data_IF_721613122037
#
_entry.id   IF_721613122037
#
_cell.length_a   1.000
_cell.length_b   1.000
_cell.length_c   1.000
_cell.angle_alpha   90.00
_cell.angle_beta   90.00
_cell.angle_gamma   90.00
#
_symmetry.space_group_name_H-M   'P 1'
#
loop_
_entity.id
_entity.type
_entity.pdbx_description
1 polymer ?
#
# COMPACT_ATOMS: atom_id res chain seq x y z
N UNK A 1 -16.84 3.66 -5.47
CA UNK A 1 -17.41 4.61 -4.41
C UNK A 1 -18.61 5.04 -4.64
N UNK A 2 -19.70 5.73 -3.89
CA UNK A 2 -20.50 6.71 -4.33
C UNK A 2 -20.23 7.58 -4.34
N UNK A 3 -20.22 8.95 -5.36
CA UNK A 3 -20.04 9.95 -5.43
C UNK A 3 -21.08 11.09 -5.20
N UNK A 4 -21.32 12.07 -4.52
CA UNK A 4 -22.58 12.91 -4.25
C UNK A 4 -22.67 13.52 -5.95
N UNK A 5 -23.79 13.30 -6.52
CA UNK A 5 -23.93 14.35 -7.83
C UNK A 5 -24.02 15.90 -7.44
N UNK A 6 -23.02 16.46 -8.28
CA UNK A 6 -22.63 18.10 -8.06
C UNK A 6 -24.07 18.80 -8.04
N UNK A 7 -25.35 18.52 -9.08
CA UNK A 7 -26.84 19.12 -8.68
C UNK A 7 -27.59 19.02 -7.42
N UNK A 8 -26.86 17.74 -7.04
CA UNK A 8 -27.59 17.24 -5.70
C UNK A 8 -27.01 18.34 -4.04
N UNK A 9 -25.37 18.36 -4.26
CA UNK A 9 -24.88 19.11 -3.90
C UNK A 9 -25.38 20.47 -3.64
N UNK A 10 -25.60 21.23 -4.86
CA UNK A 10 -25.72 22.22 -4.78
C UNK A 10 -27.17 22.56 -4.36
N UNK A 11 -28.38 21.94 -4.75
CA UNK A 11 -29.45 21.94 -4.27
C UNK A 11 -29.64 21.66 -2.79
N UNK A 12 -28.65 21.06 -1.95
CA UNK A 12 -28.88 20.92 -0.87
C UNK A 12 -28.03 22.27 0.10
N UNK A 13 -27.24 22.90 -1.06
CA UNK A 13 -26.34 24.26 -0.14
C UNK A 13 -27.37 25.51 -0.42
N UNK A 14 -28.40 25.17 -1.74
CA UNK A 14 -29.00 26.29 -1.78
C UNK A 14 -30.44 26.29 -1.12
N UNK A 15 -31.01 25.46 -1.03
CA UNK A 15 -31.71 24.84 -0.41
C UNK A 15 -32.88 24.96 -1.23
N UNK A 16 -32.36 24.73 -2.55
CA UNK A 16 -33.41 24.32 -3.02
C UNK A 16 -33.73 22.55 -3.36
N UNK A 17 -35.14 22.06 -4.20
CA UNK A 17 -35.50 20.69 -4.15
C UNK A 17 -34.33 20.37 -4.78
N UNK A 18 -33.82 18.90 -4.54
CA UNK A 18 -33.16 18.00 -4.24
C UNK A 18 -33.24 17.37 -5.91
N UNK A 19 -32.82 17.50 -6.91
CA UNK A 19 -32.83 17.08 -8.09
C UNK A 19 -33.24 15.21 -8.08
N UNK A 20 -33.89 14.76 -8.42
CA UNK A 20 -34.18 13.20 -8.61
C UNK A 20 -33.11 12.59 -9.64
N UNK A 21 -31.63 12.88 -9.59
CA UNK A 21 -30.90 12.74 -10.31
C UNK A 21 -29.88 10.88 -9.58
N UNK A 22 -29.36 9.76 -10.23
CA UNK A 22 -28.89 8.59 -9.81
C UNK A 22 -27.24 9.58 -9.19
N UNK A 23 -26.69 9.33 -8.28
CA UNK A 23 -25.44 9.61 -8.22
C UNK A 23 -24.31 8.90 -8.53
N UNK A 24 -23.53 9.92 -9.13
CA UNK A 24 -22.12 9.27 -9.97
C UNK A 24 -21.57 7.60 -9.32
N UNK A 25 -21.53 6.68 -9.51
CA UNK A 25 -20.43 5.64 -9.20
C UNK A 25 -19.08 5.93 -9.68
N UNK A 26 -17.80 6.09 -8.99
CA UNK A 26 -16.47 5.79 -9.42
C UNK A 26 -16.19 4.67 -8.93
N UNK A 27 -15.80 4.17 -10.37
CA UNK A 27 -15.36 2.76 -10.43
C UNK A 27 -13.48 2.81 -10.06
N UNK A 28 -13.47 1.51 -9.58
CA UNK A 28 -11.96 1.44 -8.99
C UNK A 28 -11.29 0.25 -9.98
N UNK A 29 -9.96 0.24 -10.62
CA UNK A 29 -9.52 -0.75 -10.48
C UNK A 29 -7.86 -1.06 -10.36
N UNK A 30 -7.83 -2.13 -9.93
CA UNK A 30 -6.32 -2.40 -9.50
C UNK A 30 -5.44 -2.19 -10.03
N UNK A 31 -5.13 -2.10 -11.54
CA UNK A 31 -4.03 -1.96 -12.52
C UNK A 31 -4.66 -0.51 -13.37
N UNK A 32 -3.73 0.19 -13.94
CA UNK A 32 -3.97 1.74 -14.88
C UNK A 32 -2.76 2.05 -15.09
N UNK A 33 -2.92 3.12 -15.86
CA UNK A 33 -1.63 3.94 -16.74
C UNK A 33 -1.73 5.56 -15.71
N UNK A 34 -0.52 5.66 -15.19
CA UNK A 34 -0.20 6.55 -14.70
C UNK A 34 0.67 7.86 -15.01
N UNK A 35 -0.26 9.05 -15.67
CA UNK A 35 1.47 9.95 -16.42
C UNK A 35 1.23 11.09 -15.49
N UNK A 36 2.71 10.64 -15.21
CA UNK A 36 3.47 11.88 -14.42
C UNK A 36 3.91 12.83 -15.33
N UNK A 37 3.75 14.05 -14.78
CA UNK A 37 4.82 15.39 -15.62
C UNK A 37 5.59 15.95 -14.48
N UNK A 38 6.84 15.73 -14.56
CA UNK A 38 8.01 16.10 -13.63
C UNK A 38 8.72 17.40 -14.53
N UNK A 39 8.40 18.68 -13.56
CA UNK A 39 9.33 19.49 -13.93
C UNK A 39 10.11 20.02 -12.84
N UNK A 40 11.48 20.19 -12.64
CA UNK A 40 12.50 20.92 -11.77
C UNK A 40 12.36 22.05 -11.87
N UNK A 41 12.02 22.77 -11.56
CA UNK A 41 12.77 24.17 -11.22
C UNK A 41 13.77 24.10 -10.36
N UNK A 42 14.89 24.75 -10.81
CA UNK A 42 16.12 24.81 -10.40
C UNK A 42 16.36 26.61 -10.08
N UNK A 43 15.69 27.50 -9.35
CA UNK A 43 16.22 28.62 -9.48
C UNK A 43 16.73 28.81 -8.03
N UNK A 44 16.58 28.04 -7.01
CA UNK A 44 17.56 27.38 -6.03
C UNK A 44 18.80 26.59 -6.19
N UNK A 45 20.04 26.43 -6.66
CA UNK A 45 20.67 25.81 -6.80
C UNK A 45 20.83 24.49 -5.69
N UNK A 46 20.24 23.55 -5.90
CA UNK A 46 20.51 22.17 -5.18
C UNK A 46 21.68 21.41 -5.58
N UNK A 47 22.40 21.68 -5.02
CA UNK A 47 24.21 21.17 -5.08
C UNK A 47 23.81 19.40 -5.19
N UNK A 48 23.34 18.81 -6.25
CA UNK A 48 23.22 17.87 -6.33
C UNK A 48 24.79 17.29 -6.81
N UNK A 49 26.05 17.63 -5.83
CA UNK A 49 27.07 16.87 -6.28
C UNK A 49 27.63 16.28 -5.02
N UNK A 50 28.50 15.16 -5.19
CA UNK A 50 29.11 14.58 -4.12
C UNK A 50 30.16 15.29 -3.95
N UNK A 51 30.19 15.39 -2.71
CA UNK A 51 31.40 16.88 -2.08
C UNK A 51 32.44 16.16 -0.78
N UNK A 52 32.34 14.64 -1.26
CA UNK A 52 33.49 13.66 -0.73
C UNK A 52 33.14 12.34 -1.64
N UNK A 53 34.37 12.34 -1.99
CA UNK A 53 35.00 11.17 -2.71
C UNK A 53 34.42 10.36 -3.21
N UNK A 54 34.89 9.71 -4.44
CA UNK A 54 35.47 8.23 -4.71
C UNK A 54 33.74 7.35 -5.74
N UNK A 55 33.84 7.29 -6.68
CA UNK A 55 33.43 6.17 -7.42
C UNK A 55 32.20 5.42 -7.84
N UNK A 56 31.69 5.67 -8.91
CA UNK A 56 30.72 4.80 -9.50
C UNK A 56 29.20 4.97 -9.11
N UNK A 57 28.18 5.18 -9.96
CA UNK A 57 26.95 5.10 -9.64
C UNK A 57 26.70 3.83 -9.71
N UNK A 58 26.16 3.16 -7.94
CA UNK A 58 25.38 2.14 -7.91
C UNK A 58 23.89 2.21 -7.98
N UNK A 59 23.13 1.47 -8.57
CA UNK A 59 22.21 1.69 -8.97
C UNK A 59 20.55 1.67 -7.41
N UNK A 60 20.49 3.40 -7.16
CA UNK A 60 19.16 3.47 -6.41
C UNK A 60 18.61 2.21 -6.18
N UNK A 61 18.19 1.32 -5.45
CA UNK A 61 17.13 0.54 -5.03
C UNK A 61 16.06 1.42 -4.45
N UNK A 62 14.64 2.04 -5.10
CA UNK A 62 14.07 2.51 -4.79
C UNK A 62 12.76 1.49 -3.89
N UNK A 63 13.53 1.19 -2.68
CA UNK A 63 12.50 -0.09 -1.90
C UNK A 63 13.36 0.06 -0.27
N UNK A 64 13.99 1.34 0.27
CA UNK A 64 14.81 0.71 1.52
C UNK A 64 14.51 2.03 2.08
N UNK A 65 13.51 2.18 3.11
CA UNK A 65 13.39 2.85 4.32
C UNK A 65 14.08 2.14 5.47
N UNK A 66 15.06 1.77 5.64
CA UNK A 66 15.77 1.64 7.18
C UNK A 66 15.32 3.15 7.63
N UNK A 67 14.71 3.16 8.52
CA UNK A 67 13.86 4.28 9.82
C UNK A 67 15.10 4.35 10.34
N UNK A 68 15.65 5.85 11.05
CA UNK A 68 16.58 5.35 12.36
C UNK A 68 15.61 5.37 13.58
N UNK A 69 16.82 5.10 14.10
CA UNK A 69 15.78 4.25 15.67
C UNK A 69 15.29 5.90 16.50
N UNK A 70 14.46 5.87 16.68
CA UNK A 70 13.66 7.12 17.54
C UNK A 70 13.10 5.99 18.98
N UNK A 71 13.60 6.57 20.05
CA UNK A 71 13.30 6.76 21.56
C UNK A 71 11.45 6.04 22.03
N UNK A 72 11.53 4.79 22.16
CA UNK A 72 9.79 4.10 22.65
C UNK A 72 9.02 5.21 22.78
N UNK A 73 7.97 5.36 22.17
CA UNK A 73 6.91 5.76 23.32
C UNK A 73 6.00 4.48 23.62
N UNK A 74 5.67 4.29 24.75
CA UNK A 74 4.80 3.53 25.57
C UNK A 74 3.31 3.05 24.37
N UNK A 75 3.37 1.68 24.68
CA UNK A 75 2.29 0.92 23.89
C UNK A 75 0.90 1.58 24.07
N UNK A 76 0.11 2.55 22.78
CA UNK A 76 -0.86 2.92 22.85
C UNK A 76 -1.48 1.27 22.81
N UNK A 77 -3.34 1.70 22.73
CA UNK A 77 -3.85 0.10 22.91
C UNK A 77 -3.87 -0.53 21.61
N UNK A 78 -3.64 -1.30 21.16
CA UNK A 78 -4.05 -1.53 19.85
C UNK A 78 -5.84 -1.99 19.50
N UNK A 79 -5.84 -0.95 19.10
CA UNK A 79 -7.52 -1.19 18.48
C UNK A 79 -7.26 -2.32 17.33
N UNK A 80 -8.54 -2.88 17.70
CA UNK A 80 -8.66 -4.50 17.26
C UNK A 80 -9.24 -4.08 15.83
N UNK A 81 -7.83 -4.81 14.49
CA UNK A 81 -7.55 -4.72 13.83
C UNK A 81 -9.43 -4.71 12.96
N UNK A 82 -9.74 -3.63 12.17
CA UNK A 82 -10.80 -4.08 10.95
C UNK A 82 -10.32 -4.77 10.74
N UNK A 83 -11.17 -6.44 10.08
CA UNK A 83 -10.68 -6.91 9.72
C UNK A 83 -9.82 -6.89 7.78
N UNK A 84 -8.80 -7.48 7.87
CA UNK A 84 -7.87 -7.08 6.95
C UNK A 84 -9.29 -6.76 5.32
N UNK A 85 -9.29 -6.07 4.75
CA UNK A 85 -10.19 -5.81 3.67
C UNK A 85 -9.29 -7.20 2.79
N UNK A 86 -10.10 -7.70 1.98
CA UNK A 86 -10.03 -8.70 1.58
C UNK A 86 -9.29 -9.05 0.35
N UNK A 87 -8.99 -7.91 -0.41
CA UNK A 87 -8.04 -7.73 -1.48
C UNK A 87 -6.81 -7.77 -0.49
N UNK A 88 -6.48 -7.09 0.64
CA UNK A 88 -5.46 -7.23 1.04
C UNK A 88 -4.88 -8.84 1.53
N UNK A 89 -5.86 -9.17 1.76
CA UNK A 89 -6.05 -10.46 2.23
C UNK A 89 -5.48 -11.58 1.15
N UNK A 90 -6.25 -11.44 -0.06
CA UNK A 90 -5.44 -12.14 -1.38
C UNK A 90 -4.16 -11.82 -1.73
N UNK A 91 -4.18 -10.68 -1.76
CA UNK A 91 -2.22 -9.84 -2.18
C UNK A 91 -1.44 -10.95 -0.96
N UNK A 92 -1.56 -10.95 0.36
CA UNK A 92 -0.84 -11.41 1.02
C UNK A 92 -0.34 -13.08 0.85
N UNK A 93 -2.21 -13.35 0.69
CA UNK A 93 -2.35 -15.33 0.47
C UNK A 93 -1.29 -15.50 -0.89
N UNK A 94 -1.19 -14.49 -2.25
CA UNK A 94 -0.68 -14.84 -3.42
C UNK A 94 1.00 -14.91 -3.01
N UNK A 95 1.21 -13.63 -2.17
CA UNK A 95 2.59 -13.09 -1.97
C UNK A 95 3.65 -14.48 -1.35
N UNK A 96 2.87 -15.04 -0.55
CA UNK A 96 3.17 -15.98 0.39
C UNK A 96 3.47 -17.17 -0.69
N UNK A 97 2.32 -17.76 -1.15
CA UNK A 97 2.34 -18.74 -1.93
C UNK A 97 3.32 -19.06 -3.32
N UNK A 98 3.55 -17.56 -3.81
CA UNK A 98 5.05 -17.46 -4.61
C UNK A 98 6.64 -17.39 -4.47
N UNK A 99 6.35 -16.88 -3.08
CA UNK A 99 7.37 -16.87 -2.22
C UNK A 99 7.75 -18.19 -1.70
N UNK A 100 7.11 -19.13 -1.12
CA UNK A 100 6.88 -20.25 -1.08
C UNK A 100 7.56 -21.34 -2.31
N UNK A 101 6.64 -20.62 -3.19
CA UNK A 101 7.01 -21.56 -4.25
C UNK A 101 8.71 -21.32 -5.28
N UNK A 102 8.85 -20.40 -5.02
CA UNK A 102 10.39 -19.85 -5.03
C UNK A 102 11.19 -20.34 -4.49
N UNK A 103 10.99 -21.07 -3.05
CA UNK A 103 11.97 -21.45 -1.73
C UNK A 103 12.16 -20.31 -1.09
N UNK A 104 12.23 -18.96 -1.10
CA UNK A 104 12.19 -17.96 -0.12
C UNK A 104 11.44 -18.04 1.23
N UNK A 105 11.64 -18.89 1.84
CA UNK A 105 11.08 -19.05 3.22
C UNK A 105 11.15 -17.87 4.16
N UNK A 106 12.30 -17.44 4.16
CA UNK A 106 12.32 -16.20 5.17
C UNK A 106 11.06 -14.66 4.23
N UNK A 107 11.37 -14.83 3.29
CA UNK A 107 10.32 -13.74 2.74
C UNK A 107 9.00 -14.30 2.97
N UNK A 108 8.74 -14.95 2.49
CA UNK A 108 7.16 -15.91 2.67
C UNK A 108 6.86 -15.93 4.49
N UNK A 109 7.72 -16.07 5.45
CA UNK A 109 7.79 -15.88 7.01
C UNK A 109 7.65 -14.57 7.06
N UNK A 110 8.56 -13.32 7.01
CA UNK A 110 7.87 -11.87 6.72
C UNK A 110 6.59 -11.39 5.90
N UNK A 111 5.88 -12.05 4.72
CA UNK A 111 4.87 -11.76 4.38
C UNK A 111 3.70 -12.20 5.16
N UNK A 112 3.87 -13.07 6.25
CA UNK A 112 2.91 -13.78 6.89
C UNK A 112 2.75 -13.47 8.12
N UNK A 113 4.02 -12.61 9.15
CA UNK A 113 3.83 -11.91 10.07
C UNK A 113 3.47 -10.70 10.20
N UNK A 114 3.53 -9.97 8.52
CA UNK A 114 2.67 -8.73 8.40
C UNK A 114 1.57 -8.60 8.14
N UNK A 115 1.10 -10.27 7.54
CA UNK A 115 -0.52 -10.65 6.93
C UNK A 115 -0.88 -11.04 8.47
N UNK A 116 -0.23 -11.61 9.32
CA UNK A 116 -1.06 -11.59 11.12
C UNK A 116 -0.72 -10.15 11.49
N UNK A 117 0.08 -9.61 11.80
CA UNK A 117 -0.23 -8.49 12.45
C UNK A 117 -1.08 -6.96 12.05
N UNK A 118 -1.80 -7.27 10.43
CA UNK A 118 -2.28 -6.82 9.91
C UNK A 118 -4.03 -7.32 10.16
N UNK A 119 -4.23 -8.76 10.76
CA UNK A 119 -5.49 -9.50 11.31
C UNK A 119 -5.54 -10.75 10.30
N UNK A 120 -5.04 -11.32 9.05
CA UNK A 120 -5.33 -12.01 8.45
C UNK A 120 -5.09 -13.18 9.27
N UNK A 121 -6.63 -14.20 9.25
CA UNK A 121 -6.09 -15.37 9.60
C UNK A 121 -6.03 -16.50 8.81
N UNK A 122 -6.06 -16.35 7.54
CA UNK A 122 -6.18 -17.48 6.27
C UNK A 122 -4.62 -17.09 5.89
N UNK A 123 -4.01 -16.18 5.92
CA UNK A 123 -2.04 -16.12 5.99
C UNK A 123 -1.03 -17.54 6.37
N UNK A 124 -1.58 -17.82 7.38
CA UNK A 124 -0.71 -18.63 8.36
C UNK A 124 -1.38 -20.12 7.51
N UNK A 125 -2.37 -20.59 7.15
CA UNK A 125 -2.92 -22.07 6.46
C UNK A 125 -2.62 -21.56 5.18
N UNK A 126 -2.17 -20.67 4.36
CA UNK A 126 -1.69 -20.53 3.09
C UNK A 126 -0.45 -20.51 3.25
N UNK A 127 0.25 -19.94 4.03
CA UNK A 127 1.66 -20.50 4.42
C UNK A 127 2.22 -22.47 4.50
N UNK A 128 1.12 -22.85 5.35
CA UNK A 128 1.75 -24.05 5.69
C UNK A 128 1.05 -24.78 4.59
N UNK A 129 -0.12 -24.94 3.88
CA UNK A 129 -0.36 -25.64 2.46
C UNK A 129 0.56 -25.41 1.59
N UNK A 130 1.49 -23.80 1.92
CA UNK A 130 2.24 -24.01 0.11
C UNK A 130 3.41 -24.33 0.51
N UNK A 131 3.96 -24.74 1.73
CA UNK A 131 5.06 -25.57 2.14
C UNK A 131 4.92 -26.95 2.15
N UNK A 132 3.77 -27.37 2.94
CA UNK A 132 3.49 -29.53 2.82
C UNK A 132 3.40 -29.41 1.66
N UNK A 133 2.74 -28.18 0.30
CA UNK A 133 2.10 -29.14 -1.07
C UNK A 133 3.89 -29.24 -1.58
N UNK A 134 5.32 -28.65 -0.85
CA UNK A 134 6.18 -28.75 -1.60
C UNK A 134 6.60 -30.18 -1.83
N UNK A 135 6.24 -31.27 -1.25
CA UNK A 135 7.08 -31.93 -1.22
C UNK A 135 6.45 -33.30 -1.77
#
# INVERSE_FOLDING_TARGET
>A
TQLLDPAKAYAKGVGNSIPDIPDPVARHTTDGLLKLKVKTNSSSSVLVGPLFGSSAPAPVTVGNTAAPAVAAPAPAPVKKSEPMLNDTESYFNTAIKNAVAKGDVDKALKLLDEAERLGSTSARSTFISSVKGKG
#
